data_IF_224215346457
#
_entry.id   IF_224215346457
#
_cell.length_a   1.000
_cell.length_b   1.000
_cell.length_c   1.000
_cell.angle_alpha   90.00
_cell.angle_beta   90.00
_cell.angle_gamma   90.00
#
_symmetry.space_group_name_H-M   'P 1'
#
loop_
_entity.id
_entity.type
_entity.pdbx_description
1 polymer ?
#
# COMPACT_ATOMS: atom_id res chain seq x y z
N UNK A 1 -0.18 17.28 -1.49
CA UNK A 1 0.04 16.17 -2.09
C UNK A 1 0.47 14.73 -1.47
N UNK A 2 -0.12 14.39 -1.32
CA UNK A 2 -0.17 13.09 -0.94
C UNK A 2 0.49 11.67 -1.57
N UNK A 3 1.95 11.08 -0.93
CA UNK A 3 2.23 10.45 -1.36
C UNK A 3 2.24 9.09 -0.76
N UNK A 4 1.55 8.72 0.48
CA UNK A 4 1.51 8.15 1.23
C UNK A 4 0.23 7.20 0.94
N UNK A 5 0.71 5.53 0.50
CA UNK A 5 -0.33 5.10 0.09
C UNK A 5 -0.77 3.78 1.35
N UNK A 6 -1.92 3.39 1.17
CA UNK A 6 -2.61 2.30 2.18
C UNK A 6 -2.67 1.09 1.78
N UNK A 7 -2.40 0.53 1.39
CA UNK A 7 -3.22 -1.27 1.04
C UNK A 7 -3.60 -1.84 2.10
N UNK A 8 -5.02 -2.73 1.59
CA UNK A 8 -5.47 -3.11 2.44
C UNK A 8 -5.98 -4.81 2.01
N UNK A 9 -6.59 -5.51 3.03
CA UNK A 9 -6.53 -6.65 2.59
C UNK A 9 -5.52 -7.82 2.60
N UNK A 10 -4.70 -7.75 2.77
CA UNK A 10 -3.37 -8.21 2.53
C UNK A 10 -3.26 -9.83 2.99
N UNK A 11 -2.70 -10.74 2.39
CA UNK A 11 -2.45 -12.00 2.79
C UNK A 11 -1.97 -11.60 3.93
N UNK A 12 -1.58 -13.32 4.27
CA UNK A 12 -0.43 -13.12 5.61
C UNK A 12 0.64 -13.56 5.05
N UNK A 13 1.00 -13.94 3.81
CA UNK A 13 2.17 -14.30 3.28
C UNK A 13 3.04 -12.98 2.97
N UNK A 14 2.30 -11.55 2.63
CA UNK A 14 2.80 -10.61 2.20
C UNK A 14 3.89 -10.00 3.33
N UNK A 15 4.96 -9.33 3.08
CA UNK A 15 6.54 -9.00 4.03
C UNK A 15 6.30 -7.22 3.76
N UNK A 16 7.11 -6.73 4.44
CA UNK A 16 7.74 -5.36 3.94
C UNK A 16 8.26 -5.78 2.74
N UNK A 17 9.13 -6.70 2.42
CA UNK A 17 10.06 -6.44 1.40
C UNK A 17 9.49 -6.97 0.18
N UNK A 18 8.33 -7.68 0.23
CA UNK A 18 7.19 -7.99 -0.81
C UNK A 18 6.88 -6.66 -1.03
N UNK A 19 6.28 -6.17 -0.28
CA UNK A 19 5.57 -5.16 -0.52
C UNK A 19 6.56 -3.71 -1.69
N UNK A 20 7.94 -3.47 -0.44
CA UNK A 20 8.70 -2.77 -1.37
C UNK A 20 8.94 -3.24 -3.06
N UNK A 21 9.10 -4.39 -3.39
CA UNK A 21 9.15 -4.89 -4.38
C UNK A 21 8.30 -4.78 -5.57
N UNK A 22 6.92 -4.76 -5.00
CA UNK A 22 5.73 -4.66 -5.47
C UNK A 22 5.61 -3.55 -5.98
N UNK A 23 5.86 -2.12 -5.17
CA UNK A 23 5.73 -0.77 -5.73
C UNK A 23 6.75 -0.34 -5.92
N UNK A 24 8.11 -0.93 -6.02
CA UNK A 24 9.50 -0.38 -6.65
C UNK A 24 9.26 -0.64 -8.18
N UNK A 25 8.64 -1.13 -8.68
CA UNK A 25 8.27 -1.41 -10.08
C UNK A 25 7.88 0.09 -10.66
N UNK A 26 6.95 0.51 -9.67
CA UNK A 26 6.13 2.27 -10.35
C UNK A 26 7.02 3.27 -10.10
N UNK A 27 7.83 3.12 -9.03
CA UNK A 27 8.86 4.39 -8.66
C UNK A 27 9.27 4.05 -7.54
N UNK A 28 10.21 5.39 -6.71
CA UNK A 28 11.06 4.89 -5.40
C UNK A 28 10.15 5.24 -4.20
N UNK A 29 10.47 3.86 -3.48
CA UNK A 29 9.77 3.39 -2.23
C UNK A 29 10.61 3.93 -0.84
N UNK A 30 9.44 4.87 -0.67
CA UNK A 30 10.87 5.50 0.67
C UNK A 30 10.64 4.45 2.13
N UNK A 31 9.41 4.41 2.23
CA UNK A 31 9.33 3.39 3.55
C UNK A 31 7.72 2.51 3.31
N UNK A 32 7.77 1.44 3.78
CA UNK A 32 6.61 0.57 4.06
C UNK A 32 6.53 0.25 5.72
N UNK A 33 5.46 0.59 5.81
CA UNK A 33 5.15 -0.20 7.46
C UNK A 33 3.92 -1.36 7.39
N UNK A 34 4.28 -2.57 7.48
CA UNK A 34 3.31 -3.30 7.93
C UNK A 34 2.62 -2.87 9.31
N UNK A 35 1.12 -2.93 9.01
CA UNK A 35 0.43 -3.14 10.25
C UNK A 35 -0.64 -4.36 10.24
N UNK A 36 -0.85 -5.20 11.41
CA UNK A 36 -1.49 -5.93 11.43
C UNK A 36 -2.32 -6.04 12.83
N UNK A 37 -3.87 -6.33 12.18
CA UNK A 37 -4.78 -5.94 13.48
C UNK A 37 -5.49 -7.42 13.34
N UNK A 38 -6.26 -7.83 14.56
CA UNK A 38 -6.47 -9.08 14.84
C UNK A 38 -7.20 -9.90 13.25
N UNK A 39 -7.84 -9.22 12.38
CA UNK A 39 -8.72 -10.05 11.31
C UNK A 39 -8.19 -9.12 10.10
N UNK A 40 -7.16 -8.39 9.89
CA UNK A 40 -6.92 -7.82 8.89
C UNK A 40 -5.36 -6.98 8.92
N UNK A 41 -4.89 -7.48 7.47
CA UNK A 41 -3.55 -6.73 7.76
C UNK A 41 -3.31 -6.11 6.41
N UNK A 42 -2.68 -4.75 6.64
CA UNK A 42 -2.66 -3.30 6.12
C UNK A 42 -1.40 -2.99 6.27
N UNK A 43 -0.92 -1.84 5.03
CA UNK A 43 0.39 -1.62 5.11
C UNK A 43 0.50 0.03 4.84
N UNK A 44 0.98 0.86 5.53
CA UNK A 44 1.73 2.32 4.96
C UNK A 44 2.46 2.23 4.31
N UNK A 45 2.64 2.17 2.90
CA UNK A 45 3.82 2.73 1.95
C UNK A 45 3.63 3.87 1.30
N UNK A 46 5.21 4.91 1.29
CA UNK A 46 5.21 6.09 1.06
C UNK A 46 6.31 6.15 -0.32
N UNK A 47 5.45 6.46 -1.03
CA UNK A 47 6.47 6.99 -2.44
C UNK A 47 7.18 8.06 -2.82
N UNK A 48 7.91 8.42 -3.31
CA UNK A 48 8.99 9.56 -3.42
C UNK A 48 8.03 10.73 -4.06
N UNK A 49 7.34 10.34 -4.81
CA UNK A 49 6.48 11.81 -6.02
C UNK A 49 5.37 10.75 -5.53
N UNK A 50 4.43 12.29 -5.91
CA UNK A 50 2.78 11.35 -5.88
C UNK A 50 2.57 11.06 -7.64
N UNK A 51 2.91 11.36 -8.35
CA UNK A 51 3.06 10.77 -9.85
C UNK A 51 2.90 9.31 -9.70
N UNK A 52 4.12 9.15 -8.66
CA UNK A 52 4.63 7.45 -8.81
C UNK A 52 3.21 7.25 -7.91
N UNK A 53 3.04 7.52 -6.97
CA UNK A 53 2.17 7.17 -5.89
C UNK A 53 0.71 6.54 -6.64
N UNK A 54 0.55 7.60 -7.74
CA UNK A 54 -0.94 7.16 -8.47
C UNK A 54 -0.33 6.13 -9.66
N UNK A 55 0.52 6.03 -10.33
CA UNK A 55 0.72 4.85 -11.02
C UNK A 55 0.40 3.51 -10.19
N UNK A 56 1.22 3.63 -8.73
CA UNK A 56 1.42 2.39 -8.03
C UNK A 56 -0.09 1.80 -7.81
N UNK A 57 -1.32 2.93 -7.73
CA UNK A 57 -2.51 2.61 -7.14
C UNK A 57 -2.98 2.26 -8.69
N UNK A 58 -2.71 2.99 -9.98
CA UNK A 58 -3.62 2.09 -10.62
C UNK A 58 -2.91 0.63 -11.42
N UNK A 59 -2.18 0.66 -10.72
CA UNK A 59 -1.46 -0.93 -11.18
C UNK A 59 -1.96 -2.24 -10.55
N UNK A 60 -1.51 -1.66 -9.17
CA UNK A 60 -1.55 -2.29 -8.10
C UNK A 60 -3.48 -2.45 -7.45
N UNK A 61 -3.81 -1.66 -7.24
CA UNK A 61 -5.89 -1.71 -7.08
C UNK A 61 -6.35 -2.73 -7.65
N UNK A 62 -7.08 -3.81 -6.39
CA UNK A 62 -7.34 -5.10 -7.00
C UNK A 62 -6.99 -5.64 -7.59
N UNK A 63 -5.72 -5.94 -7.47
CA UNK A 63 -4.54 -6.71 -8.00
C UNK A 63 -4.55 -7.87 -7.02
N UNK A 64 -4.09 -9.41 -7.33
CA UNK A 64 -4.06 -10.35 -7.12
C UNK A 64 -2.58 -10.07 -6.44
N UNK A 65 -2.53 -10.45 -4.92
CA UNK A 65 -1.69 -10.52 -4.01
C UNK A 65 -1.74 -12.34 -3.56
N UNK A 66 -1.11 -13.19 -3.98
CA UNK A 66 -1.10 -14.60 -3.56
C UNK A 66 -2.68 -15.12 -3.51
N UNK A 67 -3.40 -14.75 -4.02
CA UNK A 67 -4.83 -15.11 -4.50
C UNK A 67 -5.98 -14.17 -3.35
N UNK A 68 -5.36 -13.42 -2.88
CA UNK A 68 -5.99 -11.89 -2.26
C UNK A 68 -6.32 -10.64 -3.12
N UNK A 69 -7.00 -9.85 -3.38
CA UNK A 69 -7.62 -9.19 -4.22
C UNK A 69 -7.45 -8.19 -3.22
N UNK A 70 -6.23 -6.81 -3.46
CA UNK A 70 -6.12 -5.52 -2.06
C UNK A 70 -6.59 -4.50 -2.76
N UNK A 71 -6.89 -3.86 -1.56
CA UNK A 71 -7.23 -2.36 -2.00
C UNK A 71 -5.79 -1.34 -1.89
N UNK A 72 -6.04 -0.47 -3.16
CA UNK A 72 -4.88 0.69 -2.60
C UNK A 72 -4.96 1.95 -2.85
N UNK A 73 -4.89 2.65 -2.10
CA UNK A 73 -5.52 3.95 -2.38
C UNK A 73 -4.58 5.12 -1.03
N UNK A 74 -4.67 6.32 -1.82
CA UNK A 74 -4.03 7.70 -1.29
C UNK A 74 -5.04 7.80 0.52
N UNK A 75 -3.30 7.84 1.35
CA UNK A 75 -3.45 7.33 2.85
C UNK A 75 -3.49 9.30 3.52
N UNK A 76 -4.47 9.85 3.46
CA UNK A 76 -4.55 11.32 4.12
C UNK A 76 -4.35 11.59 5.38
N UNK A 77 -3.51 12.33 5.00
CA UNK A 77 -2.55 11.74 6.84
C UNK A 77 -3.17 12.61 7.93
N UNK A 78 -4.38 13.08 7.70
CA UNK A 78 -5.21 13.93 8.93
C UNK A 78 -6.49 13.20 8.51
N UNK A 79 -6.72 12.18 7.52
CA UNK A 79 -8.13 11.76 7.61
C UNK A 79 -8.62 11.27 8.97
N UNK A 80 -10.22 11.49 8.85
CA UNK A 80 -10.94 11.00 10.46
C UNK A 80 -10.38 8.97 10.34
N UNK A 81 -9.90 9.07 11.53
CA UNK A 81 -10.24 7.53 11.35
C UNK A 81 -10.70 6.79 12.17
N UNK A 82 -11.83 6.75 11.79
CA UNK A 82 -12.86 6.19 12.45
C UNK A 82 -13.22 5.39 12.14
N UNK A 83 -13.43 5.09 11.69
CA UNK A 83 -13.28 4.80 11.92
C UNK A 83 -13.88 3.37 11.86
#
# INVERSE_FOLDING_TARGET
MSTRLYVSNLPLSETEQKLATRFGKFGVVLSVALETARSRRGAFVEMKTSAEALKAIAALNLADFDGRLVSVYLAVANAPQKS
#
